data_IF_060031280209
#
_entry.id   IF_060031280209
#
_cell.length_a   1.000
_cell.length_b   1.000
_cell.length_c   1.000
_cell.angle_alpha   90.00
_cell.angle_beta   90.00
_cell.angle_gamma   90.00
#
_symmetry.space_group_name_H-M   'P 1'
#
loop_
_entity.id
_entity.type
_entity.pdbx_description
1 polymer ?
#
# COMPACT_ATOMS: atom_id res chain seq x y z
N UNK A 1 20.00 -16.44 19.66
CA UNK A 1 21.16 -16.91 20.38
C UNK A 1 21.29 -17.64 19.39
N UNK A 2 22.51 -18.42 19.19
CA UNK A 2 22.54 -19.78 18.20
C UNK A 2 21.94 -21.36 19.31
N UNK A 3 21.93 -22.31 18.07
CA UNK A 3 20.99 -23.68 18.93
C UNK A 3 22.17 -23.70 19.92
N UNK A 4 23.60 -23.70 19.55
CA UNK A 4 24.40 -24.17 20.54
C UNK A 4 24.65 -23.67 22.01
N UNK A 5 24.61 -22.03 21.60
CA UNK A 5 24.68 -21.40 22.90
C UNK A 5 23.19 -21.65 24.20
N UNK A 6 22.06 -21.88 23.10
CA UNK A 6 20.54 -22.58 24.35
C UNK A 6 20.90 -23.86 24.74
N UNK A 7 21.36 -24.88 24.31
CA UNK A 7 21.95 -26.08 24.27
C UNK A 7 23.37 -26.06 25.68
N UNK A 8 23.79 -25.26 25.17
CA UNK A 8 25.04 -24.57 26.39
C UNK A 8 24.56 -24.37 27.68
N UNK A 9 23.61 -23.25 27.38
CA UNK A 9 23.30 -22.60 28.88
C UNK A 9 21.96 -23.16 29.17
N UNK A 10 20.63 -24.43 28.35
CA UNK A 10 19.89 -24.87 28.75
C UNK A 10 20.29 -26.21 29.25
N UNK A 11 20.85 -27.39 28.44
CA UNK A 11 21.54 -28.46 28.51
C UNK A 11 20.60 -29.54 28.02
N UNK A 12 19.96 -28.32 26.87
CA UNK A 12 18.70 -29.69 26.53
C UNK A 12 18.52 -28.75 24.66
N UNK A 13 18.27 -29.12 23.91
CA UNK A 13 18.10 -28.96 22.66
C UNK A 13 16.96 -28.19 22.27
N UNK A 14 17.05 -26.81 21.18
CA UNK A 14 15.79 -26.10 20.71
C UNK A 14 14.51 -27.37 21.37
N UNK A 15 13.44 -26.33 21.57
CA UNK A 15 11.89 -27.11 22.08
C UNK A 15 11.75 -27.44 23.46
N UNK A 16 13.39 -27.85 24.28
CA UNK A 16 12.72 -28.33 25.43
C UNK A 16 13.63 -27.48 26.99
N UNK A 17 14.04 -25.99 26.11
CA UNK A 17 14.41 -25.24 27.05
C UNK A 17 13.29 -24.88 28.28
N UNK A 18 13.79 -24.70 29.18
CA UNK A 18 12.44 -23.97 30.00
C UNK A 18 13.31 -23.49 31.11
N UNK A 19 12.58 -22.54 32.43
CA UNK A 19 13.40 -21.92 33.13
C UNK A 19 13.46 -22.04 34.27
N UNK A 20 13.50 -23.39 34.76
CA UNK A 20 13.33 -24.08 35.62
C UNK A 20 15.55 -24.68 36.12
N UNK A 21 16.03 -23.97 36.71
CA UNK A 21 17.43 -24.66 37.40
C UNK A 21 18.43 -23.81 36.18
N UNK A 22 17.79 -22.38 35.94
CA UNK A 22 18.80 -21.52 34.74
C UNK A 22 19.45 -20.75 36.03
N UNK A 23 21.10 -20.64 35.71
CA UNK A 23 21.95 -19.34 36.48
C UNK A 23 21.72 -18.34 36.07
N UNK A 24 20.74 -17.96 34.85
CA UNK A 24 20.98 -16.71 33.88
C UNK A 24 19.79 -15.81 34.71
N UNK A 25 19.93 -14.26 34.57
CA UNK A 25 18.75 -13.24 34.37
C UNK A 25 17.48 -14.21 33.58
N UNK A 26 15.83 -14.25 33.97
CA UNK A 26 14.94 -14.43 33.20
C UNK A 26 14.27 -13.25 33.20
N UNK A 27 13.94 -12.55 32.14
CA UNK A 27 13.14 -11.81 31.43
C UNK A 27 11.87 -12.87 31.11
N UNK A 28 9.86 -12.07 31.56
CA UNK A 28 9.46 -13.27 31.21
C UNK A 28 8.35 -12.03 30.91
N UNK A 29 7.70 -12.11 29.83
CA UNK A 29 6.55 -11.41 29.02
C UNK A 29 5.34 -11.05 30.70
N UNK A 30 4.99 -10.21 30.56
CA UNK A 30 3.37 -9.82 31.14
C UNK A 30 2.65 -10.40 31.43
N UNK A 31 1.96 -11.23 30.09
CA UNK A 31 1.30 -12.39 30.16
C UNK A 31 1.24 -13.67 31.10
N UNK A 32 3.07 -13.89 31.65
CA UNK A 32 3.39 -14.78 32.21
C UNK A 32 3.08 -14.79 33.77
N UNK A 33 2.75 -13.06 34.30
CA UNK A 33 2.47 -12.89 34.71
C UNK A 33 0.84 -13.55 36.12
N UNK A 34 -0.04 -13.42 34.98
CA UNK A 34 -1.14 -13.72 34.93
C UNK A 34 -1.04 -15.48 34.86
N UNK A 35 -0.28 -16.31 34.55
CA UNK A 35 -0.65 -17.76 34.33
C UNK A 35 -0.16 -18.29 35.58
N UNK A 36 -1.00 -19.29 35.39
CA UNK A 36 -0.84 -20.43 36.76
C UNK A 36 -1.04 -21.87 35.90
N UNK A 37 -0.56 -23.05 36.66
CA UNK A 37 0.13 -24.05 36.46
C UNK A 37 0.21 -24.80 34.47
N UNK A 38 1.19 -23.74 34.17
CA UNK A 38 1.69 -23.56 32.62
C UNK A 38 2.36 -24.49 32.48
N UNK A 39 2.69 -24.80 30.98
CA UNK A 39 3.54 -25.96 30.73
C UNK A 39 4.81 -25.46 30.29
N UNK A 40 6.16 -25.99 30.43
CA UNK A 40 7.26 -25.46 29.82
C UNK A 40 8.76 -26.90 29.78
N UNK A 41 9.42 -26.31 28.77
CA UNK A 41 10.55 -27.30 28.79
C UNK A 41 11.04 -27.92 29.92
N UNK A 42 11.70 -28.80 30.06
CA UNK A 42 12.09 -29.38 31.56
C UNK A 42 13.98 -29.62 31.46
N UNK A 43 14.06 -28.60 30.64
CA UNK A 43 16.06 -28.59 30.01
C UNK A 43 16.56 -30.06 29.89
N UNK A 44 15.71 -31.18 29.32
CA UNK A 44 15.49 -32.59 28.92
C UNK A 44 15.14 -32.96 27.69
N UNK A 45 16.02 -33.30 26.78
CA UNK A 45 15.29 -33.63 25.61
C UNK A 45 13.97 -34.55 26.02
N UNK A 46 13.11 -34.62 24.85
CA UNK A 46 11.62 -34.95 24.51
C UNK A 46 10.88 -34.60 25.63
N UNK A 47 11.51 -34.15 26.93
CA UNK A 47 10.56 -33.79 28.43
C UNK A 47 10.26 -32.59 28.65
N UNK A 48 8.82 -32.60 29.15
CA UNK A 48 8.31 -31.01 29.00
C UNK A 48 7.48 -31.43 31.22
N UNK A 49 7.73 -30.45 31.70
CA UNK A 49 7.05 -30.09 33.03
C UNK A 49 5.61 -29.64 32.99
N UNK A 50 4.61 -30.05 33.47
CA UNK A 50 3.65 -29.20 34.09
C UNK A 50 3.28 -28.84 35.01
N UNK A 51 2.20 -27.91 35.60
CA UNK A 51 1.59 -27.40 36.61
C UNK A 51 2.87 -26.42 37.13
N UNK A 52 3.62 -25.88 36.20
CA UNK A 52 4.98 -25.04 36.57
C UNK A 52 4.26 -23.79 36.74
N UNK A 53 4.69 -23.06 37.73
CA UNK A 53 4.76 -21.66 38.19
C UNK A 53 5.49 -20.73 38.74
N UNK A 54 5.46 -19.69 38.16
CA UNK A 54 6.39 -18.31 38.88
C UNK A 54 6.32 -18.19 40.15
N UNK A 55 7.73 -17.87 40.70
CA UNK A 55 7.77 -17.70 42.13
C UNK A 55 7.86 -18.60 42.62
N UNK A 56 7.08 -20.18 42.80
CA UNK A 56 7.50 -21.62 43.26
C UNK A 56 8.74 -21.74 42.22
N UNK A 57 8.51 -22.52 41.29
CA UNK A 57 9.43 -23.35 40.78
C UNK A 57 10.98 -22.53 40.09
N UNK A 58 10.51 -21.48 39.66
CA UNK A 58 11.52 -20.32 39.05
C UNK A 58 11.42 -18.54 39.60
N UNK A 59 12.22 -18.07 39.21
CA UNK A 59 12.45 -16.57 39.37
C UNK A 59 12.62 -15.93 38.61
N UNK A 60 11.33 -15.13 38.39
CA UNK A 60 11.44 -14.29 37.22
C UNK A 60 12.64 -12.84 37.72
N UNK A 61 13.37 -12.12 36.86
CA UNK A 61 14.48 -11.28 37.06
C UNK A 61 13.65 -9.97 36.73
N UNK A 62 12.79 -10.17 35.78
CA UNK A 62 11.67 -8.52 35.58
C UNK A 62 10.22 -8.89 34.64
N UNK A 63 9.48 -8.78 34.40
CA UNK A 63 8.15 -8.37 33.61
C UNK A 63 8.17 -7.89 32.74
N UNK A 64 8.35 -7.91 31.19
CA UNK A 64 8.48 -6.83 30.13
C UNK A 64 7.56 -7.44 29.27
N UNK A 65 7.41 -6.50 28.38
CA UNK A 65 6.89 -6.87 27.08
C UNK A 65 7.26 -6.65 25.99
N UNK A 66 6.81 -8.41 25.52
CA UNK A 66 7.91 -8.68 24.92
C UNK A 66 7.90 -10.06 23.76
N UNK A 67 6.24 -10.34 24.13
CA UNK A 67 5.41 -11.33 23.23
C UNK A 67 5.11 -10.88 22.00
N UNK A 68 5.20 -11.47 20.72
CA UNK A 68 4.60 -10.83 19.88
C UNK A 68 3.18 -10.89 20.18
N UNK A 69 2.62 -10.12 18.71
CA UNK A 69 1.24 -9.35 18.64
C UNK A 69 0.75 -10.57 18.16
N UNK A 70 -0.20 -10.87 18.36
CA UNK A 70 -1.11 -12.30 17.54
C UNK A 70 -2.19 -12.15 17.30
N UNK A 71 -2.96 -12.86 16.13
CA UNK A 71 -4.54 -12.33 15.82
C UNK A 71 -5.35 -13.12 16.73
N UNK A 72 -6.46 -12.15 17.78
CA UNK A 72 -7.63 -12.40 18.51
C UNK A 72 -7.23 -11.65 20.16
N UNK A 73 -5.58 -10.78 20.04
CA UNK A 73 -5.62 -10.06 21.04
C UNK A 73 -5.93 -9.10 21.65
N UNK A 74 -6.34 -8.57 22.18
CA UNK A 74 -6.99 -6.92 22.29
C UNK A 74 -6.04 -5.84 22.24
N UNK A 75 -6.61 -4.72 21.46
CA UNK A 75 -5.93 -3.46 21.60
C UNK A 75 -5.66 -2.99 22.57
N UNK A 76 -4.73 -2.62 23.69
CA UNK A 76 -4.34 -1.92 24.56
C UNK A 76 -4.47 -0.39 25.17
N UNK A 77 -4.97 0.18 23.72
CA UNK A 77 -5.94 1.58 23.86
C UNK A 77 -7.60 1.52 24.03
N UNK A 78 -8.01 0.74 23.24
CA UNK A 78 -9.72 0.45 22.93
C UNK A 78 -10.50 -0.91 23.08
N UNK A 79 -9.48 -1.90 23.86
CA UNK A 79 -10.32 -2.92 24.01
C UNK A 79 -10.63 -3.77 22.72
N UNK A 80 -10.41 -3.61 21.19
CA UNK A 80 -11.33 -4.09 20.31
C UNK A 80 -10.17 -5.38 19.98
N UNK A 81 -10.76 -6.61 19.49
CA UNK A 81 -10.17 -7.78 18.90
C UNK A 81 -9.06 -7.48 17.81
N UNK A 82 -8.17 -7.12 17.46
CA UNK A 82 -7.18 -7.31 16.28
C UNK A 82 -7.35 -8.60 15.47
N UNK A 83 -6.99 -8.26 14.20
CA UNK A 83 -6.99 -9.45 13.01
C UNK A 83 -5.12 -8.67 12.05
N UNK A 84 -4.96 -9.54 11.55
CA UNK A 84 -3.97 -9.78 11.13
C UNK A 84 -4.62 -9.65 9.66
N UNK A 85 -3.43 -8.85 8.56
CA UNK A 85 -3.92 -8.28 7.05
C UNK A 85 -2.28 -8.29 6.65
N UNK A 86 -2.21 -8.87 5.54
CA UNK A 86 -1.37 -8.69 4.66
C UNK A 86 -1.50 -7.53 4.12
N UNK A 87 -0.20 -6.64 3.84
CA UNK A 87 0.18 -5.51 3.26
C UNK A 87 1.38 -5.46 2.31
N UNK A 88 1.38 -4.69 1.44
CA UNK A 88 2.13 -3.93 0.34
C UNK A 88 2.78 -2.76 1.13
N UNK A 89 4.65 -3.08 1.37
CA UNK A 89 5.01 -2.75 1.74
C UNK A 89 5.43 -0.88 1.05
N UNK A 90 4.70 0.14 0.57
CA UNK A 90 5.08 1.10 -0.22
C UNK A 90 5.97 2.35 0.10
N UNK A 91 6.50 2.22 1.39
CA UNK A 91 7.18 3.56 1.84
C UNK A 91 7.38 2.60 3.27
N UNK A 92 8.91 3.33 3.54
CA UNK A 92 9.87 2.96 4.84
C UNK A 92 10.67 3.87 5.08
N UNK A 93 10.27 4.03 6.51
CA UNK A 93 11.78 5.07 7.12
C UNK A 93 12.23 4.63 7.93
N UNK A 94 13.54 4.34 7.57
CA UNK A 94 15.21 3.54 8.24
C UNK A 94 15.87 4.57 9.32
N UNK A 95 16.42 4.54 10.49
CA UNK A 95 16.57 4.97 11.31
C UNK A 95 18.20 4.21 11.20
N UNK A 96 19.00 4.73 10.37
CA UNK A 96 20.31 4.12 10.19
C UNK A 96 21.67 4.62 11.75
N UNK A 97 21.27 5.90 11.91
CA UNK A 97 22.43 5.97 13.08
C UNK A 97 23.36 7.13 12.33
N UNK A 98 24.64 6.23 13.08
CA UNK A 98 25.97 6.64 12.71
C UNK A 98 26.81 5.29 11.82
N UNK A 99 26.17 4.61 11.32
CA UNK A 99 26.45 3.88 10.35
C UNK A 99 27.24 3.68 9.40
N UNK A 100 26.73 5.02 8.33
CA UNK A 100 27.18 5.52 7.39
C UNK A 100 28.06 6.43 7.47
N UNK A 101 27.87 7.74 8.72
CA UNK A 101 28.42 8.71 9.24
C UNK A 101 29.55 8.43 9.27
N UNK A 102 30.03 7.60 10.75
CA UNK A 102 31.20 7.48 11.02
C UNK A 102 31.94 6.62 9.91
N UNK A 103 31.69 5.62 9.23
CA UNK A 103 32.59 5.31 8.25
C UNK A 103 33.07 6.22 6.88
N UNK A 104 32.37 7.61 7.31
CA UNK A 104 32.38 8.52 6.02
C UNK A 104 33.24 9.48 6.91
N UNK A 105 33.76 9.59 8.15
CA UNK A 105 34.16 10.68 8.79
C UNK A 105 33.02 11.80 8.99
N UNK A 106 31.84 11.68 8.30
CA UNK A 106 31.13 13.06 8.54
C UNK A 106 30.38 13.11 9.48
N UNK A 107 31.08 14.05 10.40
CA UNK A 107 31.10 15.02 11.71
C UNK A 107 30.72 16.32 11.37
N UNK A 108 30.03 16.74 12.71
CA UNK A 108 29.77 18.37 13.00
C UNK A 108 30.05 18.39 14.14
N UNK A 109 30.18 20.00 14.53
CA UNK A 109 30.79 20.57 15.69
C UNK A 109 29.59 20.69 16.69
N UNK A 110 28.79 20.18 18.28
CA UNK A 110 28.12 20.55 18.63
C UNK A 110 28.83 22.01 19.41
N UNK A 111 27.57 22.69 20.34
CA UNK A 111 27.56 23.73 20.70
C UNK A 111 29.08 23.66 21.68
N UNK A 112 29.70 22.70 22.18
CA UNK A 112 30.75 22.74 23.32
C UNK A 112 32.21 22.78 22.39
N UNK A 113 32.04 22.64 20.51
CA UNK A 113 32.96 22.52 19.80
C UNK A 113 33.48 21.39 19.34
N UNK A 114 33.06 20.29 20.17
CA UNK A 114 33.17 18.80 20.05
C UNK A 114 32.73 17.70 18.52
N UNK A 115 33.53 17.32 18.00
CA UNK A 115 33.34 16.48 16.66
C UNK A 115 32.37 15.12 16.98
N UNK A 116 31.27 15.50 16.46
CA UNK A 116 30.60 14.06 16.89
C UNK A 116 29.87 13.82 15.47
N UNK A 117 29.76 12.56 15.50
CA UNK A 117 28.92 12.02 13.64
C UNK A 117 27.54 12.65 13.57
N UNK A 118 27.55 12.68 12.29
CA UNK A 118 26.38 13.01 12.10
C UNK A 118 24.77 11.42 12.15
N UNK A 119 23.80 11.88 13.04
CA UNK A 119 22.87 10.96 12.94
C UNK A 119 22.04 10.91 11.54
N UNK A 120 21.96 9.69 10.84
CA UNK A 120 21.32 9.90 9.77
C UNK A 120 19.63 9.15 9.73
N UNK A 121 19.12 9.32 9.02
CA UNK A 121 18.13 9.14 8.66
C UNK A 121 17.75 8.36 7.15
N UNK A 122 16.92 7.32 6.74
CA UNK A 122 16.45 7.57 5.26
C UNK A 122 14.90 7.01 5.04
N UNK A 123 14.14 7.70 4.03
CA UNK A 123 13.16 7.81 3.80
C UNK A 123 12.47 7.56 2.61
N UNK A 124 12.28 6.21 2.24
CA UNK A 124 11.54 5.36 0.83
C UNK A 124 10.45 5.71 0.38
N UNK A 125 9.93 6.23 -0.87
CA UNK A 125 8.55 5.53 -1.04
C UNK A 125 8.95 4.66 -2.20
N UNK A 126 8.30 3.93 -2.48
CA UNK A 126 8.32 3.07 -4.04
C UNK A 126 7.23 3.30 -4.92
N UNK A 127 7.62 4.33 -5.34
CA UNK A 127 6.54 4.18 -7.11
C UNK A 127 5.89 3.90 -7.48
N UNK A 128 6.55 2.52 -8.25
CA UNK A 128 6.13 1.46 -8.93
C UNK A 128 5.39 0.58 -8.19
N UNK A 129 5.93 0.12 -6.73
CA UNK A 129 4.94 -0.50 -5.87
C UNK A 129 3.73 0.59 -5.27
N UNK A 130 3.60 1.07 -5.41
CA UNK A 130 2.42 2.26 -5.01
C UNK A 130 1.82 2.16 -6.13
N UNK A 131 2.08 2.30 -7.51
CA UNK A 131 1.08 1.67 -8.69
C UNK A 131 0.39 0.59 -8.45
N UNK A 132 1.55 -0.54 -8.20
CA UNK A 132 1.18 -1.69 -8.48
C UNK A 132 0.30 -2.19 -7.53
N UNK A 133 0.36 -1.58 -6.23
CA UNK A 133 -0.91 -1.61 -5.04
C UNK A 133 -1.95 -0.89 -5.29
N UNK A 134 -2.33 0.14 -5.92
CA UNK A 134 -3.41 1.07 -6.44
C UNK A 134 -3.77 0.02 -7.54
N UNK A 135 -3.13 -0.28 -8.44
CA UNK A 135 -4.04 -1.60 -9.65
C UNK A 135 -4.55 -3.00 -9.08
N UNK A 136 -3.96 -3.35 -7.95
CA UNK A 136 -4.28 -4.58 -7.02
C UNK A 136 -6.12 -4.24 -6.55
N UNK A 137 -5.95 -2.68 -5.96
CA UNK A 137 -7.20 -2.41 -5.18
C UNK A 137 -8.25 -2.02 -6.05
N UNK A 138 -7.93 -1.52 -7.19
CA UNK A 138 -8.96 -1.16 -8.25
C UNK A 138 -8.86 -1.51 -9.61
N UNK A 139 -9.62 -2.31 -9.47
CA UNK A 139 -10.25 -3.49 -11.28
C UNK A 139 -10.89 -3.90 -10.72
N UNK A 140 -11.20 -4.32 -11.92
CA UNK A 140 -13.11 -5.20 -12.33
C UNK A 140 -12.26 -6.13 -13.27
N UNK A 141 -13.57 -7.34 -13.41
CA UNK A 141 -14.01 -8.11 -14.68
C UNK A 141 -13.27 -7.45 -15.80
N UNK A 142 -13.36 -6.89 -16.07
CA UNK A 142 -13.37 -5.59 -17.51
C UNK A 142 -11.68 -5.00 -17.50
N UNK A 143 -10.95 -4.87 -16.39
CA UNK A 143 -9.43 -4.36 -16.54
C UNK A 143 -9.41 -3.89 -15.24
N UNK A 144 -8.40 -2.72 -15.55
CA UNK A 144 -7.78 -1.83 -14.45
C UNK A 144 -9.27 -0.04 -14.12
N UNK A 145 -9.35 -0.25 -12.77
CA UNK A 145 -10.13 0.78 -12.70
C UNK A 145 -8.83 1.99 -12.06
N UNK A 146 -8.07 3.12 -12.94
CA UNK A 146 -6.84 3.98 -12.24
C UNK A 146 -7.63 5.17 -11.46
N UNK A 147 -7.23 5.28 -10.37
CA UNK A 147 -7.88 6.60 -9.37
C UNK A 147 -6.99 8.23 -10.71
N UNK A 148 -8.05 8.82 -10.82
CA UNK A 148 -7.85 10.26 -11.62
C UNK A 148 -6.18 10.64 -10.83
N UNK A 149 -5.77 10.96 -9.34
CA UNK A 149 -4.63 11.25 -9.20
C UNK A 149 -3.07 10.69 -9.47
N UNK A 150 -3.40 9.36 -10.10
CA UNK A 150 -2.40 8.21 -10.74
C UNK A 150 -2.40 7.88 -11.94
N UNK A 151 -3.43 7.66 -13.12
CA UNK A 151 -3.94 7.48 -13.77
C UNK A 151 -2.74 8.00 -15.06
N UNK A 152 -2.39 7.35 -16.28
CA UNK A 152 -1.09 7.57 -16.89
C UNK A 152 -1.94 8.67 -17.62
N UNK A 153 -2.77 8.79 -17.77
CA UNK A 153 -3.80 9.57 -18.94
C UNK A 153 -5.30 9.96 -18.10
N UNK A 154 -5.64 11.24 -18.20
CA UNK A 154 -6.94 11.57 -17.65
C UNK A 154 -8.35 11.01 -18.66
N UNK A 155 -8.22 11.00 -20.10
CA UNK A 155 -9.15 10.93 -20.60
C UNK A 155 -8.46 9.67 -21.82
N UNK A 156 -9.38 8.98 -22.16
CA UNK A 156 -8.97 8.31 -23.18
C UNK A 156 -10.44 8.94 -24.18
N UNK A 157 -9.49 9.08 -25.30
CA UNK A 157 -10.41 9.29 -26.44
C UNK A 157 -10.27 8.67 -27.72
N UNK A 158 -11.94 8.14 -27.70
CA UNK A 158 -12.73 6.71 -29.13
C UNK A 158 -12.94 7.42 -30.30
N UNK A 159 -12.58 7.55 -31.13
CA UNK A 159 -13.80 7.51 -32.32
C UNK A 159 -14.00 6.25 -32.72
N UNK A 160 -15.38 5.98 -33.00
CA UNK A 160 -15.76 4.73 -32.96
C UNK A 160 -15.57 3.69 -34.39
N UNK A 161 -15.16 5.03 -35.81
CA UNK A 161 -14.48 4.78 -36.82
C UNK A 161 -13.62 5.95 -37.16
N UNK A 162 -12.48 5.50 -37.75
CA UNK A 162 -11.28 6.66 -38.01
C UNK A 162 -11.53 6.75 -39.27
N UNK A 163 -12.03 6.14 -40.21
CA UNK A 163 -11.95 5.69 -41.73
C UNK A 163 -12.90 7.06 -42.17
N UNK A 164 -13.90 7.61 -41.20
CA UNK A 164 -15.21 8.39 -41.92
C UNK A 164 -14.53 9.51 -41.33
N UNK A 165 -14.13 10.55 -42.05
CA UNK A 165 -12.62 11.51 -42.57
C UNK A 165 -13.45 12.60 -41.34
N UNK A 166 -14.90 13.00 -40.91
CA UNK A 166 -15.70 13.86 -39.94
C UNK A 166 -15.52 13.13 -38.45
N UNK A 167 -15.27 12.21 -38.20
CA UNK A 167 -15.24 11.35 -36.75
C UNK A 167 -13.30 11.77 -36.30
N UNK A 168 -12.71 11.40 -37.67
CA UNK A 168 -11.53 12.22 -37.44
C UNK A 168 -10.79 13.06 -37.25
N UNK A 169 -11.28 14.10 -37.95
CA UNK A 169 -11.18 15.55 -37.99
C UNK A 169 -11.65 16.24 -36.87
N UNK A 170 -12.98 15.46 -36.26
CA UNK A 170 -13.42 15.96 -35.18
C UNK A 170 -12.34 15.61 -33.69
N UNK A 171 -12.09 14.07 -33.62
CA UNK A 171 -11.05 14.03 -32.83
C UNK A 171 -9.67 14.14 -32.55
N UNK A 172 -9.16 14.64 -33.89
CA UNK A 172 -7.78 15.23 -33.67
C UNK A 172 -8.26 16.74 -33.01
N UNK A 173 -9.29 17.90 -33.56
CA UNK A 173 -9.63 19.27 -33.19
C UNK A 173 -9.99 18.98 -31.75
N UNK A 174 -10.35 17.87 -31.17
CA UNK A 174 -10.80 17.35 -29.85
C UNK A 174 -9.61 17.43 -28.93
N UNK A 175 -8.53 16.35 -29.14
CA UNK A 175 -7.62 15.83 -28.95
C UNK A 175 -6.57 17.39 -28.56
N UNK A 176 -6.46 17.92 -29.59
CA UNK A 176 -5.25 18.99 -29.70
C UNK A 176 -6.26 19.97 -28.48
N UNK A 177 -7.24 20.23 -28.58
CA UNK A 177 -8.19 21.10 -27.55
C UNK A 177 -7.82 20.86 -25.96
N UNK A 178 -8.22 19.83 -25.78
CA UNK A 178 -7.98 18.87 -24.63
C UNK A 178 -6.50 19.35 -24.29
N UNK A 179 -5.01 18.97 -24.94
CA UNK A 179 -4.42 18.62 -25.04
C UNK A 179 -3.45 20.40 -24.46
N UNK A 180 -4.34 21.58 -25.38
CA UNK A 180 -3.64 22.97 -24.96
C UNK A 180 -3.91 23.27 -23.87
N UNK A 181 -5.07 22.72 -23.30
CA UNK A 181 -5.41 22.83 -22.08
C UNK A 181 -5.43 22.43 -21.05
N UNK A 182 -3.92 21.48 -20.75
CA UNK A 182 -3.19 20.76 -19.86
C UNK A 182 -4.14 19.23 -19.57
N UNK A 183 -5.08 19.08 -20.03
CA UNK A 183 -5.82 17.20 -19.88
C UNK A 183 -4.68 16.53 -20.93
N UNK A 184 -4.52 15.28 -20.00
CA UNK A 184 -3.32 14.51 -20.42
C UNK A 184 -4.61 13.27 -21.11
N UNK A 185 -4.15 13.53 -22.56
CA UNK A 185 -5.38 12.19 -23.13
C UNK A 185 -5.07 11.01 -23.92
N UNK A 186 -5.47 10.13 -24.37
CA UNK A 186 -4.71 9.07 -24.86
C UNK A 186 -5.49 8.86 -26.11
N UNK A 187 -5.24 9.19 -27.15
CA UNK A 187 -6.10 9.11 -28.26
C UNK A 187 -5.78 7.52 -29.00
N UNK A 188 -6.57 7.19 -28.93
CA UNK A 188 -7.09 5.86 -30.08
C UNK A 188 -7.22 6.26 -31.54
N UNK A 189 -6.14 6.05 -32.58
CA UNK A 189 -5.82 6.13 -33.59
C UNK A 189 -6.18 5.00 -34.99
N UNK A 190 -6.32 3.86 -33.74
CA UNK A 190 -5.87 2.79 -34.44
C UNK A 190 -6.84 2.69 -35.12
N UNK A 191 -7.04 1.73 -36.85
CA UNK A 191 -8.10 1.26 -37.54
C UNK A 191 -8.86 -0.36 -37.07
N UNK A 192 -9.51 -0.13 -35.96
CA UNK A 192 -9.95 -1.19 -34.75
C UNK A 192 -11.64 -1.14 -35.12
N UNK A 193 -12.06 -2.01 -35.02
CA UNK A 193 -13.35 -2.32 -34.53
C UNK A 193 -13.58 -1.73 -33.08
N UNK A 194 -15.30 -1.15 -33.18
CA UNK A 194 -15.10 -0.33 -31.86
C UNK A 194 -15.57 -1.24 -30.82
N UNK A 195 -15.81 -2.43 -30.86
CA UNK A 195 -16.14 -3.44 -30.10
C UNK A 195 -14.39 -3.89 -29.52
N UNK A 196 -13.64 -4.17 -29.87
CA UNK A 196 -11.98 -3.81 -29.84
C UNK A 196 -11.57 -2.81 -29.25
N UNK A 197 -11.93 -1.16 -29.45
CA UNK A 197 -10.95 -0.27 -29.43
C UNK A 197 -12.33 -0.15 -27.45
N UNK A 198 -13.66 -0.48 -27.83
CA UNK A 198 -14.02 -0.35 -26.08
C UNK A 198 -12.78 -1.51 -25.21
N UNK A 199 -13.44 -2.41 -25.62
CA UNK A 199 -12.76 -3.77 -24.77
C UNK A 199 -11.28 -3.18 -24.31
N UNK A 200 -10.49 -2.52 -25.29
CA UNK A 200 -9.08 -2.56 -24.46
C UNK A 200 -8.86 -0.71 -23.79
N UNK A 201 -9.89 0.15 -23.50
CA UNK A 201 -10.03 0.98 -23.30
C UNK A 201 -10.62 0.83 -21.79
N UNK A 202 -11.31 -0.36 -21.48
CA UNK A 202 -12.10 -0.65 -20.20
C UNK A 202 -10.82 -1.76 -19.63
N UNK A 203 -10.06 -2.29 -20.40
CA UNK A 203 -8.67 -2.93 -19.82
C UNK A 203 -7.88 -2.15 -19.51
N UNK A 204 -7.40 -1.19 -20.36
CA UNK A 204 -6.30 -0.50 -19.75
C UNK A 204 -6.98 0.73 -18.64
N UNK A 205 -8.44 0.92 -18.68
CA UNK A 205 -8.55 1.87 -17.65
C UNK A 205 -8.43 3.20 -16.96
N UNK A 206 -8.59 3.82 -17.99
CA UNK A 206 -8.00 5.47 -18.19
C UNK A 206 -9.69 5.93 -17.39
N UNK A 207 -9.47 6.92 -16.54
CA UNK A 207 -11.04 7.32 -15.44
C UNK A 207 -11.92 7.55 -16.38
N UNK A 208 -11.35 8.12 -17.50
CA UNK A 208 -12.66 9.56 -18.76
C UNK A 208 -12.80 8.62 -19.91
N UNK A 209 -13.68 7.89 -20.35
CA UNK A 209 -13.35 7.82 -22.04
C UNK A 209 -14.76 8.69 -22.52
N UNK A 210 -13.70 9.12 -23.79
CA UNK A 210 -14.64 9.51 -24.78
C UNK A 210 -14.88 9.14 -25.39
N UNK A 211 -15.89 9.33 -26.16
CA UNK A 211 -16.23 8.42 -27.54
C UNK A 211 -17.42 9.04 -28.71
N UNK A 212 -16.66 9.20 -29.60
CA UNK A 212 -17.29 9.68 -30.50
C UNK A 212 -17.80 8.99 -31.74
N UNK A 213 -18.87 8.73 -31.28
CA UNK A 213 -20.20 8.25 -32.45
C UNK A 213 -20.44 8.98 -33.20
N UNK A 214 -20.86 8.58 -34.76
CA UNK A 214 -21.18 9.04 -35.58
C UNK A 214 -22.61 9.55 -35.63
N UNK A 215 -23.82 8.66 -34.77
CA UNK A 215 -24.80 9.12 -34.56
C UNK A 215 -25.22 10.61 -33.35
N UNK A 216 -23.94 10.54 -32.54
CA UNK A 216 -24.51 11.27 -31.82
C UNK A 216 -24.12 12.74 -31.72
N UNK A 217 -22.71 12.39 -32.78
CA UNK A 217 -22.07 13.80 -33.00
C UNK A 217 -22.70 14.64 -34.73
N UNK A 218 -23.53 13.72 -35.75
CA UNK A 218 -24.20 14.59 -36.05
C UNK A 218 -25.46 15.06 -35.30
N UNK A 219 -25.57 14.87 -34.26
CA UNK A 219 -26.41 15.85 -33.37
C UNK A 219 -26.01 16.83 -32.88
N UNK A 220 -24.62 16.86 -32.95
CA UNK A 220 -23.75 17.53 -31.94
C UNK A 220 -23.52 16.96 -30.42
N UNK A 221 -23.66 16.17 -29.94
CA UNK A 221 -23.52 15.31 -28.63
C UNK A 221 -22.17 14.71 -28.92
N UNK A 222 -21.60 14.57 -27.48
CA UNK A 222 -19.99 13.45 -27.38
C UNK A 222 -20.69 12.71 -26.01
N UNK A 223 -19.98 11.51 -26.46
CA UNK A 223 -20.43 10.86 -24.92
C UNK A 223 -19.24 11.12 -24.43
N UNK A 224 -19.02 10.50 -23.11
CA UNK A 224 -17.90 10.71 -21.64
C UNK A 224 -18.93 9.54 -20.86
N UNK A 225 -17.82 8.51 -20.59
CA UNK A 225 -18.20 7.54 -19.69
C UNK A 225 -17.33 8.05 -18.47
N UNK A 226 -17.52 7.64 -17.45
CA UNK A 226 -16.80 7.17 -16.08
C UNK A 226 -16.46 5.83 -15.97
N UNK A 227 -15.16 5.33 -15.71
CA UNK A 227 -14.72 4.19 -15.65
C UNK A 227 -14.91 3.62 -14.69
N UNK A 228 -15.25 4.04 -13.39
CA UNK A 228 -15.25 3.55 -11.97
C UNK A 228 -16.86 2.84 -11.95
N UNK A 229 -17.79 4.31 -12.21
CA UNK A 229 -18.57 4.00 -11.75
C UNK A 229 -19.82 3.59 -13.01
N UNK A 230 -19.22 3.61 -14.83
CA UNK A 230 -19.91 2.85 -15.60
C UNK A 230 -21.09 4.08 -16.08
N UNK A 231 -21.08 5.37 -15.02
CA UNK A 231 -22.10 6.29 -15.80
C UNK A 231 -21.61 7.01 -17.23
N UNK A 232 -23.13 7.42 -17.92
CA UNK A 232 -22.74 7.90 -19.68
C UNK A 232 -23.23 9.05 -19.47
N UNK A 233 -22.77 10.50 -20.11
CA UNK A 233 -22.72 11.85 -20.22
C UNK A 233 -22.92 11.92 -21.11
N UNK A 234 -23.86 12.38 -21.92
CA UNK A 234 -24.05 12.80 -23.07
C UNK A 234 -24.07 14.43 -22.72
N UNK A 235 -23.03 15.06 -23.98
CA UNK A 235 -22.71 16.52 -23.30
C UNK A 235 -22.31 17.39 -24.88
N UNK A 236 -22.96 18.77 -24.92
CA UNK A 236 -22.43 19.40 -26.59
C UNK A 236 -21.34 19.32 -27.20
N UNK A 237 -20.86 19.38 -27.93
CA UNK A 237 -19.59 19.22 -28.68
C UNK A 237 -18.96 20.69 -28.20
N UNK A 238 -19.80 21.90 -27.71
CA UNK A 238 -18.99 22.85 -27.43
C UNK A 238 -18.86 22.90 -26.30
N UNK A 239 -19.57 21.92 -24.96
CA UNK A 239 -19.58 21.90 -23.74
C UNK A 239 -18.03 21.28 -23.27
N UNK A 240 -17.49 20.16 -23.98
CA UNK A 240 -16.82 19.00 -23.76
C UNK A 240 -15.83 19.10 -22.81
N UNK A 241 -15.12 20.30 -23.17
CA UNK A 241 -13.55 20.60 -22.70
C UNK A 241 -14.28 21.30 -21.05
N UNK A 242 -15.36 21.80 -20.99
CA UNK A 242 -15.69 22.47 -19.43
C UNK A 242 -15.96 21.25 -18.65
N UNK A 243 -17.06 20.28 -19.10
CA UNK A 243 -17.48 19.21 -18.31
C UNK A 243 -16.27 17.86 -18.43
N UNK A 244 -15.35 18.07 -18.68
CA UNK A 244 -13.94 16.84 -18.81
C UNK A 244 -13.55 18.00 -17.33
N UNK A 245 -13.23 18.73 -17.70
CA UNK A 245 -12.44 19.75 -16.85
C UNK A 245 -13.28 19.76 -14.87
N UNK A 246 -14.39 19.99 -15.10
CA UNK A 246 -15.14 20.15 -13.81
C UNK A 246 -15.18 18.40 -13.50
N UNK A 247 -14.94 17.38 -14.12
CA UNK A 247 -15.15 15.79 -13.48
C UNK A 247 -13.42 15.54 -13.11
N UNK A 248 -12.57 16.21 -13.69
CA UNK A 248 -11.43 15.73 -13.15
C UNK A 248 -10.89 16.21 -11.77
N UNK A 249 -11.72 17.75 -11.81
CA UNK A 249 -11.58 18.60 -10.83
C UNK A 249 -11.88 18.11 -9.69
N UNK A 250 -13.33 17.19 -9.54
CA UNK A 250 -14.48 16.32 -8.97
C UNK A 250 -12.95 15.56 -8.50
N UNK A 251 -12.58 14.93 -9.29
CA UNK A 251 -12.07 13.52 -8.75
C UNK A 251 -10.26 13.64 -8.01
N UNK A 252 -9.69 14.79 -8.71
CA UNK A 252 -8.95 15.14 -8.07
C UNK A 252 -8.64 15.94 -6.54
N UNK A 253 -10.16 16.37 -6.53
CA UNK A 253 -10.16 16.91 -5.03
C UNK A 253 -11.04 16.26 -4.18
N UNK A 254 -10.91 14.77 -4.77
CA UNK A 254 -11.66 13.82 -3.70
C UNK A 254 -11.03 14.13 -2.57
N UNK A 255 -11.29 14.42 -1.14
CA UNK A 255 -11.07 14.26 0.36
C UNK A 255 -10.57 12.96 0.39
N UNK A 256 -9.15 12.81 0.76
CA UNK A 256 -8.12 11.42 1.48
C UNK A 256 -9.37 10.90 2.40
N UNK A 257 -9.68 9.62 1.93
CA UNK A 257 -11.23 9.12 3.29
C UNK A 257 -10.49 9.33 4.52
N UNK A 258 -10.56 9.75 5.09
CA UNK A 258 -10.06 9.74 6.83
C UNK A 258 -10.27 8.44 6.83
N UNK A 259 -9.32 7.92 7.57
CA UNK A 259 -8.73 7.06 8.10
C UNK A 259 -9.36 7.13 9.28
N UNK A 260 -10.73 6.26 9.41
CA UNK A 260 -10.65 5.91 10.73
C UNK A 260 -10.34 5.77 11.50
N UNK A 261 -10.25 6.96 12.86
CA UNK A 261 -9.47 6.78 14.03
C UNK A 261 -9.64 5.20 14.76
#
# INVERSE_FOLDING_TARGET
ATEETVEEITHAPKGFAGPIGLSIPILADLDIQEMANFVTGANEKDTHLIHVNTGRDFQVSQFVDIRRFTPGDHCPLCGETTRMDKGIEVGHTFKLGTKYSQAMGATFLDDQGRAKEMVMGCYGIGLGRTVAAAIEQSYDQNGIIFPMPIAPFQVFLLPVNIKIDFLKETAEQLYQTLSKNGVEVLYDDREETPGVKFKDADLIGIPLRVTLGEKNLKKGWVEIKKRKTGEIFLVKKEETLSKIREMIDQEMNYPAASCGA
#
